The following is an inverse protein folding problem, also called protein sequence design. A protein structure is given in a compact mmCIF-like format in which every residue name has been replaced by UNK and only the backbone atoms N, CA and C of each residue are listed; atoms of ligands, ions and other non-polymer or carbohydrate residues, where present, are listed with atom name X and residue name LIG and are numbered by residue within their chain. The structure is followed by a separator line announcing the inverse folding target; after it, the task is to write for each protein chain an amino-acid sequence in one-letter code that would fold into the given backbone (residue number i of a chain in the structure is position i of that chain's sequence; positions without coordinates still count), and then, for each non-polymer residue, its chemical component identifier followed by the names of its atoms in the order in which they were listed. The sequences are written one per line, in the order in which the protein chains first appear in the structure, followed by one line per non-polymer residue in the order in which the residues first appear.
data_IF_948475550586
#
_entry.id   IF_948475550586
#
_cell.length_a   1.000
_cell.length_b   1.000
_cell.length_c   1.000
_cell.angle_alpha   90.00
_cell.angle_beta   90.00
_cell.angle_gamma   90.00
#
_symmetry.space_group_name_H-M   'P 1'
#
loop_
_entity.id
_entity.type
_entity.pdbx_description
1 polymer ?
#
# COMPACT_ATOMS: atom_id res chain seq x y z
N UNK A 1 -2.61 -37.55 23.11
CA UNK A 1 -2.86 -36.39 21.99
C UNK A 1 -3.76 -35.51 21.85
N UNK A 2 -3.26 -34.41 22.20
CA UNK A 2 -3.87 -32.92 21.99
C UNK A 2 -3.34 -32.37 20.74
N UNK A 3 -4.18 -32.54 19.58
CA UNK A 3 -4.04 -31.97 18.30
C UNK A 3 -4.10 -30.04 18.97
N UNK A 4 -3.00 -29.88 19.01
CA UNK A 4 -3.17 -28.60 18.75
C UNK A 4 -3.51 -27.85 17.29
N UNK A 5 -4.81 -27.81 17.51
CA UNK A 5 -5.48 -26.60 16.34
C UNK A 5 -4.60 -25.20 17.00
N UNK A 6 -3.89 -25.11 16.24
CA UNK A 6 -3.55 -23.75 16.48
C UNK A 6 -4.20 -23.20 14.89
N UNK A 7 -5.48 -22.33 15.50
CA UNK A 7 -6.44 -21.81 14.59
C UNK A 7 -5.51 -20.99 13.47
N UNK A 8 -5.34 -20.98 12.54
CA UNK A 8 -4.77 -20.38 11.58
C UNK A 8 -4.56 -18.63 11.83
N UNK A 9 -3.87 -18.02 12.18
CA UNK A 9 -4.26 -16.56 12.32
C UNK A 9 -4.73 -16.24 11.05
N UNK A 10 -5.35 -15.26 11.19
CA UNK A 10 -6.35 -14.54 9.59
C UNK A 10 -5.22 -13.93 8.75
N UNK A 11 -4.45 -14.25 7.69
CA UNK A 11 -3.68 -13.75 6.91
C UNK A 11 -4.05 -12.43 6.50
N UNK A 12 -3.07 -11.61 7.22
CA UNK A 12 -3.09 -10.22 6.43
C UNK A 12 -2.73 -9.74 5.29
N UNK A 13 -3.43 -9.36 4.29
CA UNK A 13 -3.33 -9.02 3.17
C UNK A 13 -3.46 -7.32 2.61
N UNK A 14 -2.30 -6.56 3.00
CA UNK A 14 -2.12 -5.04 3.56
C UNK A 14 -1.53 -4.09 2.16
N UNK A 15 -2.51 -3.30 1.33
CA UNK A 15 -1.73 -2.06 1.10
C UNK A 15 -1.16 -0.75 1.45
N UNK A 16 -0.05 -1.07 1.61
CA UNK A 16 0.26 0.79 2.03
C UNK A 16 0.48 1.98 1.20
N UNK A 17 -0.63 2.47 0.94
CA UNK A 17 -0.90 3.36 -0.16
C UNK A 17 -0.53 5.14 0.07
N UNK A 18 -0.30 5.61 -0.66
CA UNK A 18 0.01 7.25 -0.44
C UNK A 18 0.41 8.43 -1.87
N UNK A 19 0.95 9.06 -1.75
CA UNK A 19 1.60 9.96 -2.59
C UNK A 19 2.88 9.74 -2.31
N UNK A 20 3.87 10.04 -3.09
CA UNK A 20 5.46 10.04 -2.98
C UNK A 20 6.21 10.60 -1.87
N UNK A 21 6.73 9.95 -1.08
CA UNK A 21 7.60 10.83 0.29
C UNK A 21 6.13 10.53 1.39
N UNK A 22 5.69 10.26 1.18
CA UNK A 22 4.10 9.75 2.53
C UNK A 22 4.75 8.28 3.19
N UNK A 23 5.82 7.56 3.15
CA UNK A 23 6.68 7.31 3.68
C UNK A 23 6.11 5.35 4.02
N UNK A 24 5.24 5.02 2.77
CA UNK A 24 5.05 3.80 2.23
C UNK A 24 5.84 2.77 2.66
N UNK A 25 7.02 2.89 2.38
CA UNK A 25 8.48 1.61 2.10
C UNK A 25 8.24 1.64 3.69
N UNK A 26 8.99 3.00 4.15
CA UNK A 26 9.37 2.25 6.05
C UNK A 26 8.37 2.14 6.64
N UNK A 27 7.17 2.99 6.15
CA UNK A 27 6.13 2.10 7.29
C UNK A 27 5.33 0.34 6.91
N UNK A 28 5.58 0.44 5.76
CA UNK A 28 5.43 -1.03 5.55
C UNK A 28 6.11 -2.12 5.70
N UNK A 29 7.22 -2.11 4.96
CA UNK A 29 8.56 -2.78 6.28
C UNK A 29 7.68 -3.23 7.59
N UNK A 30 7.88 -1.91 8.46
CA UNK A 30 7.73 -2.16 9.83
C UNK A 30 6.42 -2.58 9.99
N UNK A 31 5.53 -2.31 9.59
CA UNK A 31 4.16 -3.74 9.76
C UNK A 31 4.55 -4.65 8.98
N UNK A 32 5.24 -5.10 7.93
CA UNK A 32 5.33 -6.52 7.88
C UNK A 32 6.11 -7.28 8.99
N UNK A 33 7.01 -7.00 9.64
CA UNK A 33 7.93 -6.99 10.10
C UNK A 33 6.90 -7.74 11.31
N UNK A 34 6.45 -6.43 11.82
CA UNK A 34 5.73 -6.74 12.83
C UNK A 34 4.35 -7.62 12.65
N UNK A 35 3.94 -8.03 11.92
CA UNK A 35 3.03 -8.79 11.48
C UNK A 35 4.04 -10.55 11.01
N UNK A 36 4.62 -10.63 10.89
CA UNK A 36 5.99 -11.35 10.44
C UNK A 36 5.51 -11.73 8.98
N UNK A 37 5.11 -11.31 7.90
CA UNK A 37 4.72 -11.09 6.86
C UNK A 37 5.49 -10.86 5.74
N UNK A 38 6.24 -11.27 4.47
CA UNK A 38 7.04 -10.43 3.49
C UNK A 38 6.37 -9.52 3.67
N UNK A 39 7.43 -8.31 3.06
CA UNK A 39 6.84 -7.08 2.39
C UNK A 39 7.60 -6.97 0.99
N UNK A 40 6.32 -6.29 0.04
CA UNK A 40 6.94 -5.80 -1.12
C UNK A 40 6.72 -4.52 -1.57
N UNK A 41 7.75 -4.17 -2.61
CA UNK A 41 7.22 -3.19 -3.34
C UNK A 41 6.54 -3.36 -4.66
N UNK A 42 5.57 -2.35 -4.80
CA UNK A 42 4.59 -2.87 -6.00
C UNK A 42 5.63 -2.31 -7.56
N UNK A 43 6.45 -0.97 -7.14
CA UNK A 43 7.27 -0.28 -8.15
C UNK A 43 8.09 -1.52 -8.90
N UNK A 44 8.54 -2.80 -7.94
CA UNK A 44 9.58 -4.05 -8.76
C UNK A 44 8.80 -4.71 -9.56
N UNK A 45 6.91 -5.09 -9.17
CA UNK A 45 6.19 -5.88 -10.42
C UNK A 45 5.54 -4.63 -11.70
N UNK A 46 6.51 -3.99 -12.17
CA UNK A 46 6.00 -3.25 -13.16
C UNK A 46 6.67 -4.13 -14.45
N UNK A 47 5.80 -4.32 -15.54
CA UNK A 47 6.21 -4.57 -17.36
C UNK A 47 7.42 -4.37 -17.49
N UNK A 48 8.04 -4.97 -18.02
CA UNK A 48 9.42 -4.30 -18.66
C UNK A 48 9.05 -3.09 -19.51
N UNK A 49 7.73 -3.32 -20.28
CA UNK A 49 7.56 -1.90 -21.28
C UNK A 49 7.23 -0.44 -20.38
N UNK A 50 6.55 -0.68 -19.25
CA UNK A 50 6.80 0.35 -18.04
C UNK A 50 7.54 0.91 -17.56
N UNK A 51 9.16 0.19 -17.32
CA UNK A 51 10.26 0.34 -16.74
C UNK A 51 11.10 1.11 -17.99
N UNK A 52 10.95 0.75 -19.42
CA UNK A 52 11.08 1.42 -20.08
C UNK A 52 10.83 2.76 -20.39
N UNK A 53 9.40 2.96 -20.58
CA UNK A 53 8.51 4.15 -20.78
C UNK A 53 8.98 5.10 -19.12
N UNK A 54 9.24 4.66 -18.46
CA UNK A 54 9.67 5.25 -16.80
C UNK A 54 10.93 6.22 -17.10
N UNK A 55 11.66 5.02 -17.44
CA UNK A 55 13.11 5.43 -17.39
C UNK A 55 13.51 6.15 -18.90
N UNK A 56 12.92 6.55 -19.82
CA UNK A 56 12.67 7.63 -20.93
C UNK A 56 11.62 9.16 -20.25
N UNK A 57 11.31 8.91 -18.81
CA UNK A 57 10.86 10.40 -18.33
C UNK A 57 8.96 10.71 -18.81
N UNK A 58 8.99 9.17 -19.30
CA UNK A 58 7.33 9.23 -19.71
C UNK A 58 6.49 8.85 -19.21
N UNK A 59 5.44 9.60 -18.36
CA UNK A 59 4.58 9.36 -17.35
C UNK A 59 3.69 7.79 -18.17
N UNK A 60 3.26 6.65 -17.29
CA UNK A 60 2.43 5.87 -17.30
C UNK A 60 1.05 6.77 -17.27
N UNK A 61 0.47 6.19 -18.57
CA UNK A 61 -1.39 6.45 -18.51
C UNK A 61 -2.06 4.68 -17.84
N UNK A 62 -3.45 5.21 -18.09
CA UNK A 62 -4.09 4.24 -17.31
C UNK A 62 -3.84 2.99 -17.87
N UNK A 63 -3.67 2.75 -19.34
CA UNK A 63 -3.55 1.76 -20.13
C UNK A 63 -2.26 1.00 -19.57
N UNK A 64 -1.51 1.42 -19.50
CA UNK A 64 -0.34 0.89 -19.13
C UNK A 64 -0.01 0.49 -17.83
N UNK A 65 -1.25 0.75 -16.85
CA UNK A 65 -1.26 0.58 -15.62
C UNK A 65 -2.26 -0.79 -15.19
N UNK A 66 -2.87 -0.98 -16.09
CA UNK A 66 -3.99 -2.27 -16.18
C UNK A 66 -3.37 -3.40 -15.85
N UNK A 67 -2.52 -3.74 -16.53
CA UNK A 67 -1.40 -4.96 -16.75
C UNK A 67 -0.28 -4.97 -15.28
N UNK A 68 -0.11 -4.54 -14.91
CA UNK A 68 0.35 -3.49 -13.89
C UNK A 68 -0.36 -4.40 -12.53
N UNK A 69 -1.37 -3.48 -12.28
CA UNK A 69 -2.42 -3.61 -11.50
C UNK A 69 -2.81 -4.98 -11.33
N UNK A 70 -2.83 -5.76 -12.23
CA UNK A 70 -3.06 -6.81 -12.10
C UNK A 70 -2.10 -8.37 -11.79
N UNK A 71 -0.93 -7.63 -11.83
CA UNK A 71 -0.28 -8.52 -11.36
C UNK A 71 0.08 -8.36 -9.50
N UNK A 72 -0.70 -7.10 -9.67
CA UNK A 72 -0.28 -6.43 -7.91
C UNK A 72 -1.33 -7.48 -7.38
N UNK A 73 -2.67 -7.18 -8.34
CA UNK A 73 -3.64 -7.93 -7.52
C UNK A 73 -3.36 -9.71 -6.97
N UNK A 74 -2.76 -10.40 -8.66
CA UNK A 74 -2.60 -11.69 -8.13
C UNK A 74 -1.39 -11.49 -7.39
N UNK A 75 -0.30 -11.41 -6.95
CA UNK A 75 0.35 -11.67 -5.99
C UNK A 75 0.14 -11.05 -4.74
N UNK A 76 -1.28 -10.08 -4.38
CA UNK A 76 -1.96 -10.03 -3.16
C UNK A 76 -2.84 -11.24 -2.82
N UNK A 77 -3.08 -11.85 -3.95
CA UNK A 77 -4.11 -12.96 -3.93
C UNK A 77 -3.61 -14.17 -3.75
N UNK A 78 -2.50 -14.58 -4.44
CA UNK A 78 -1.41 -15.44 -3.88
C UNK A 78 -1.10 -16.06 -2.35
N UNK A 79 -0.95 -14.39 -1.76
CA UNK A 79 -0.63 -14.47 -0.15
C UNK A 79 -1.81 -14.71 0.27
N UNK A 80 -2.73 -14.60 0.05
CA UNK A 80 -4.16 -14.61 0.72
C UNK A 80 -4.22 -16.27 0.90
N UNK A 81 -4.18 -16.69 -0.25
CA UNK A 81 -4.77 -17.97 -0.70
C UNK A 81 -3.68 -19.03 0.13
N UNK A 82 -2.54 -19.01 -0.29
CA UNK A 82 -0.88 -19.66 0.61
C UNK A 82 -1.26 -19.51 2.17
N UNK A 83 -2.29 -18.40 2.59
CA UNK A 83 -2.18 -18.05 4.49
C UNK A 83 -0.54 -17.35 4.83
N UNK A 84 -0.07 -17.27 3.87
CA UNK A 84 1.26 -16.53 4.13
C UNK A 84 1.08 -15.03 4.60
N UNK A 85 0.18 -14.33 3.96
CA UNK A 85 0.20 -12.88 3.99
C UNK A 85 1.13 -12.10 3.03
N UNK A 86 0.85 -10.95 3.35
CA UNK A 86 1.65 -9.89 2.57
C UNK A 86 1.38 -8.34 2.82
N UNK A 87 2.47 -7.27 3.33
CA UNK A 87 2.24 -5.89 2.84
C UNK A 87 3.13 -5.59 1.77
N UNK A 88 2.24 -4.62 0.93
CA UNK A 88 2.72 -4.26 -0.08
C UNK A 88 2.46 -2.46 -0.80
N UNK A 89 3.84 -1.79 -0.51
CA UNK A 89 3.87 -0.63 -1.23
C UNK A 89 3.21 -0.15 -2.38
N UNK A 90 2.24 0.21 -2.50
CA UNK A 90 1.64 0.69 -4.06
C UNK A 90 0.97 1.94 -3.35
N UNK A 91 1.17 2.93 -4.48
CA UNK A 91 0.65 4.26 -4.51
C UNK A 91 -0.67 4.20 -4.83
N UNK A 92 -1.68 3.13 -5.69
CA UNK A 92 -2.76 3.42 -5.23
C UNK A 92 -4.21 4.45 -4.84
N UNK A 93 -3.67 5.58 -6.20
CA UNK A 93 -4.06 7.38 -5.81
C UNK A 93 -5.11 6.89 -6.13
N UNK A 94 -5.99 6.15 -7.37
CA UNK A 94 -7.14 6.82 -7.27
C UNK A 94 -7.93 4.91 -7.05
N UNK A 95 -9.42 5.67 -7.17
CA UNK A 95 -10.40 4.30 -6.47
C UNK A 95 -10.41 3.43 -7.86
N UNK A 96 -10.55 3.68 -8.61
CA UNK A 96 -10.49 2.55 -10.26
C UNK A 96 -8.91 2.12 -9.83
N UNK A 97 -7.79 1.88 -9.19
CA UNK A 97 -7.05 1.43 -9.32
C UNK A 97 -6.90 0.73 -8.15
N UNK A 98 -7.62 0.76 -6.52
CA UNK A 98 -8.07 0.20 -5.96
C UNK A 98 -8.77 -0.91 -6.19
N UNK A 99 -10.44 -0.76 -6.94
CA UNK A 99 -11.37 -1.35 -7.20
C UNK A 99 -10.98 -2.59 -8.18
N UNK A 100 -9.76 -1.99 -9.17
CA UNK A 100 -8.72 -3.18 -9.82
C UNK A 100 -8.17 -4.38 -8.83
N UNK A 101 -7.52 -3.89 -8.00
CA UNK A 101 -6.53 -5.00 -6.92
C UNK A 101 -7.70 -5.70 -6.24
N UNK A 102 -8.78 -5.25 -5.76
CA UNK A 102 -9.95 -6.06 -4.68
C UNK A 102 -10.51 -6.81 -5.36
N UNK A 103 -10.63 -6.70 -7.04
CA UNK A 103 -11.55 -7.35 -7.81
C UNK A 103 -11.02 -8.79 -7.56
N UNK A 104 -9.55 -8.26 -7.77
CA UNK A 104 -8.94 -10.13 -8.01
C UNK A 104 -8.54 -11.02 -6.16
N UNK A 105 -8.43 -9.83 -5.13
CA UNK A 105 -7.40 -9.78 -3.82
C UNK A 105 -8.85 -8.99 -3.05
N UNK A 106 -9.64 -9.48 -2.62
CA UNK A 106 -10.96 -8.93 -2.01
C UNK A 106 -10.74 -8.88 -0.34
N UNK A 107 -9.89 -9.67 0.00
CA UNK A 107 -9.40 -9.24 1.48
C UNK A 107 -8.58 -8.12 1.59
N UNK A 108 -7.95 -7.21 0.71
CA UNK A 108 -7.15 -6.37 1.13
C UNK A 108 -7.77 -5.20 1.47
N UNK A 109 -6.52 -4.47 2.52
CA UNK A 109 -7.01 -3.50 3.16
C UNK A 109 -5.95 -2.40 3.17
N UNK A 110 -6.31 -1.12 2.50
CA UNK A 110 -5.58 -0.12 2.34
C UNK A 110 -5.14 0.56 3.39
N UNK A 111 -3.98 0.60 3.63
CA UNK A 111 -3.55 1.64 4.73
C UNK A 111 -3.02 3.10 4.08
N UNK A 112 -3.96 3.93 3.92
CA UNK A 112 -3.69 5.36 3.71
C UNK A 112 -2.71 6.11 4.15
N UNK A 113 -1.40 6.32 4.54
CA UNK A 113 -0.51 7.27 4.47
C UNK A 113 -1.06 8.61 4.17
N UNK A 114 -1.51 9.91 4.70
CA UNK A 114 -1.88 10.50 4.17
C UNK A 114 -1.16 12.48 5.05
N UNK A 115 -1.02 13.12 4.26
CA UNK A 115 -0.12 14.19 5.17
C UNK A 115 -0.97 15.33 4.01
N UNK A 116 -0.46 16.94 4.55
CA UNK A 116 -0.56 18.01 3.95
C UNK A 116 0.63 18.13 2.99
N UNK A 117 0.39 18.89 1.61
CA UNK A 117 1.53 19.57 0.87
C UNK A 117 2.58 19.61 1.68
N UNK A 118 2.67 20.51 2.50
CA UNK A 118 3.17 21.17 3.64
C UNK A 118 4.36 19.82 3.84
N UNK A 119 3.67 19.31 4.83
CA UNK A 119 4.11 18.01 5.60
C UNK A 119 4.94 17.32 4.78
N UNK A 120 4.49 16.91 3.33
CA UNK A 120 5.10 15.58 2.56
C UNK A 120 6.34 16.60 1.69
N UNK A 121 6.09 17.97 1.42
CA UNK A 121 7.20 18.56 0.58
C UNK A 121 8.67 18.57 1.77
N UNK A 122 8.35 19.10 2.94
CA UNK A 122 9.12 18.95 3.91
C UNK A 122 9.87 17.87 4.02
N UNK A 123 9.57 16.08 3.84
CA UNK A 123 9.70 15.05 3.91
C UNK A 123 10.74 14.91 2.91
N UNK A 124 10.23 15.30 1.37
CA UNK A 124 11.11 15.51 0.28
C UNK A 124 12.25 16.16 0.26
N UNK A 125 12.24 16.90 0.87
CA UNK A 125 13.38 18.20 1.05
C UNK A 125 14.15 17.67 2.02
N UNK A 126 14.03 17.35 3.10
CA UNK A 126 15.03 16.48 3.80
C UNK A 126 15.70 14.97 3.69
N UNK A 127 15.40 14.85 2.73
CA UNK A 127 15.56 13.04 1.79
C UNK A 127 17.20 13.47 1.11
N UNK A 128 18.28 13.49 1.47
CA UNK A 128 19.66 13.56 0.98
C UNK A 128 19.50 12.37 -0.57
N UNK A 129 19.14 12.47 -1.69
CA UNK A 129 19.56 11.72 -3.02
C UNK A 129 18.45 11.34 -3.64
N UNK A 130 17.40 11.79 -3.10
CA UNK A 130 16.10 11.96 -4.16
C UNK A 130 15.31 13.19 -4.51
N UNK A 131 15.54 13.38 -5.53
CA UNK A 131 15.00 14.80 -5.88
C UNK A 131 13.71 14.35 -6.60
N UNK A 132 12.24 15.16 -6.21
CA UNK A 132 11.26 15.03 -6.32
C UNK A 132 10.74 16.49 -6.90
N UNK A 133 11.01 16.92 -8.51
CA UNK A 133 10.39 17.72 -8.74
C UNK A 133 8.74 18.35 -8.11
N UNK A 134 8.84 19.53 -7.15
CA UNK A 134 7.42 19.62 -6.85
C UNK A 134 6.23 19.67 -7.48
N UNK A 135 6.48 19.67 -8.87
CA UNK A 135 5.55 19.87 -9.80
C UNK A 135 4.82 18.35 -9.58
N UNK A 136 5.50 16.85 -9.37
CA UNK A 136 5.41 15.91 -9.39
C UNK A 136 4.32 15.52 -8.32
N UNK A 137 4.57 16.21 -7.24
CA UNK A 137 4.07 15.71 -5.87
C UNK A 137 2.60 16.39 -5.88
N UNK A 138 3.21 17.90 -6.24
CA UNK A 138 1.49 18.00 -6.72
C UNK A 138 0.32 17.74 -7.28
N UNK A 139 0.70 17.16 -8.37
CA UNK A 139 0.39 16.04 -9.59
C UNK A 139 -0.35 14.90 -8.93
N UNK A 140 0.20 14.76 -8.12
CA UNK A 140 -0.03 13.25 -7.20
C UNK A 140 -1.49 13.61 -6.19
N UNK A 141 -0.64 14.66 -5.57
CA UNK A 141 -1.89 15.22 -4.88
C UNK A 141 -3.32 15.65 -5.46
N UNK A 142 -3.08 16.36 -6.89
CA UNK A 142 -4.51 16.00 -7.13
C UNK A 142 -4.97 14.90 -8.03
N UNK A 143 -4.26 13.55 -8.00
CA UNK A 143 -4.86 12.74 -8.86
C UNK A 143 -5.29 11.51 -7.26
N UNK A 144 -4.75 11.93 -6.27
CA UNK A 144 -5.42 11.42 -5.28
C UNK A 144 -6.90 11.32 -5.17
N UNK A 145 -7.64 10.18 -4.91
CA UNK A 145 -9.25 10.26 -4.30
C UNK A 145 -8.98 9.67 -3.23
N UNK A 146 -9.55 10.28 -2.42
CA UNK A 146 -9.25 9.66 -0.56
C UNK A 146 -10.15 8.20 -0.32
N UNK A 147 -9.25 7.30 0.50
CA UNK A 147 -10.54 6.21 0.99
C UNK A 147 -11.67 7.06 1.05
N UNK A 148 -12.63 5.92 0.47
CA UNK A 148 -14.66 6.31 1.02
C UNK A 148 -14.34 5.40 1.85
N UNK A 149 -16.42 5.45 2.33
CA UNK A 149 -16.13 4.79 3.66
C UNK A 149 -17.08 3.28 3.79
N UNK A 150 -17.28 2.92 2.53
CA UNK A 150 -17.42 1.68 1.64
C UNK A 150 -16.42 0.95 1.31
N UNK A 151 -14.96 1.59 1.35
CA UNK A 151 -13.48 0.93 1.21
C UNK A 151 -12.86 0.44 2.51
N UNK A 152 -12.16 -0.63 2.49
CA UNK A 152 -11.50 -1.38 3.61
C UNK A 152 -10.20 -1.22 3.61
N UNK A 153 -10.31 0.06 4.40
CA UNK A 153 -9.29 0.94 4.89
C UNK A 153 -9.29 1.50 5.91
N UNK A 154 -7.86 2.18 6.48
CA UNK A 154 -7.55 3.19 7.43
C UNK A 154 -6.89 4.14 7.13
N UNK A 155 -7.11 5.68 7.48
CA UNK A 155 -6.12 6.43 7.09
C UNK A 155 -4.91 6.88 8.48
N UNK A 156 -3.91 6.62 8.07
CA UNK A 156 -3.11 7.24 9.00
C UNK A 156 -2.36 8.10 8.46
N UNK A 157 -2.23 9.57 9.53
CA UNK A 157 -1.94 10.83 9.34
C UNK A 157 0.02 10.51 10.06
N UNK A 158 0.25 10.96 9.10
CA UNK A 158 2.34 11.23 8.85
C UNK A 158 2.53 12.37 9.15
N UNK A 159 2.04 13.09 10.29
CA UNK A 159 2.34 14.22 11.21
C UNK A 159 2.91 13.47 12.19
N UNK A 160 2.65 12.49 12.77
CA UNK A 160 3.54 12.03 13.89
C UNK A 160 4.42 11.49 13.33
N UNK A 161 5.31 10.90 15.00
CA UNK A 161 6.47 10.19 14.37
C UNK A 161 6.29 8.75 14.05
N UNK A 162 7.22 8.12 13.62
CA UNK A 162 7.05 7.09 13.00
C UNK A 162 6.52 5.79 13.91
N UNK A 163 6.91 5.56 15.10
CA UNK A 163 6.40 4.71 16.48
C UNK A 163 5.35 5.08 16.76
N UNK A 164 4.88 6.67 16.82
CA UNK A 164 3.28 6.74 16.83
C UNK A 164 2.25 6.28 15.87
N UNK A 165 2.73 6.12 14.47
CA UNK A 165 2.51 5.65 13.72
C UNK A 165 1.91 3.85 13.22
N UNK A 166 3.09 3.38 13.77
CA UNK A 166 3.10 2.05 13.83
C UNK A 166 2.30 1.66 15.26
N UNK A 167 1.83 2.89 16.35
CA UNK A 167 1.56 2.13 17.57
C UNK A 167 0.06 2.33 16.80
N UNK A 168 -0.52 3.14 16.60
CA UNK A 168 -1.64 3.51 15.43
C UNK A 168 -1.96 2.91 14.75
N UNK A 169 -1.52 2.09 13.42
CA UNK A 169 -1.60 1.10 12.43
C UNK A 169 -1.82 -0.07 12.94
N UNK A 170 -1.04 -0.61 13.81
CA UNK A 170 -1.35 -2.36 14.24
C UNK A 170 -2.53 -2.38 14.60
N UNK A 171 -2.91 -1.61 15.87
CA UNK A 171 -4.32 -2.19 16.68
C UNK A 171 -5.61 -2.17 15.41
N UNK A 172 -5.61 -0.97 14.50
CA UNK A 172 -6.40 -0.25 13.49
C UNK A 172 -6.67 -1.40 12.06
N UNK A 173 -5.28 -2.05 11.59
CA UNK A 173 -5.45 -3.11 11.19
C UNK A 173 -6.25 -4.29 11.81
N UNK A 174 -5.61 -4.61 12.68
CA UNK A 174 -6.18 -6.44 13.15
C UNK A 174 -7.51 -5.64 13.58
N UNK A 175 -8.37 -5.05 13.97
CA UNK A 175 -9.71 -4.35 14.22
C UNK A 175 -10.85 -4.48 12.82
N UNK A 176 -9.89 -4.03 11.86
CA UNK A 176 -10.36 -4.16 10.34
C UNK A 176 -10.45 -5.82 9.85
N UNK A 177 -9.13 -6.73 10.32
CA UNK A 177 -9.35 -8.06 10.16
C UNK A 177 -10.24 -8.64 10.75
N UNK A 178 -10.44 -8.47 11.88
CA UNK A 178 -11.58 -9.30 12.32
C UNK A 178 -13.11 -9.37 12.51
N UNK A 179 -13.24 -7.92 11.65
CA UNK A 179 -14.32 -7.68 11.40
C UNK A 179 -14.65 -8.36 10.02
N UNK A 180 -14.04 -8.45 9.50
CA UNK A 180 -13.68 -9.33 7.93
C UNK A 180 -14.60 -10.71 7.94
N UNK A 181 -15.51 -11.02 6.80
CA UNK A 181 -15.98 -12.27 6.72
C UNK A 181 -15.06 -13.11 6.75
N UNK A 182 -14.80 -14.10 7.59
CA UNK A 182 -13.97 -15.69 7.21
C UNK A 182 -14.45 -16.45 6.28
N UNK A 183 -13.75 -16.28 5.39
CA UNK A 183 -13.65 -17.11 3.69
C UNK A 183 -14.02 -18.71 4.47
#
# INVERSE_FOLDING_TARGET
MVANEQAARPTSVVVVMGVSGSGKTTIGALVADAKSVPFVDADDLHPIDNVKKMAAGTPLDDEDRWPWLDIVGRRLQEAEESGEGVVMACSALRRVYRDRIRATAPSTIFLHLHGSLEVLTARLEGRSGHFMPPALLSSQMETLEALTDDETGYVLDIGQSVEQMIDEALPALQSIRDEMPRG
#
